data_IF_325408500472
#
_entry.id   IF_325408500472
#
_cell.length_a   1.000
_cell.length_b   1.000
_cell.length_c   1.000
_cell.angle_alpha   90.00
_cell.angle_beta   90.00
_cell.angle_gamma   90.00
#
_symmetry.space_group_name_H-M   'P 1'
#
loop_
_entity.id
_entity.type
_entity.pdbx_description
1 polymer ?
#
# COMPACT_ATOMS: atom_id res chain seq x y z
N UNK A 1 41.85 -1.84 22.60
CA UNK A 1 41.38 -2.66 22.07
C UNK A 1 40.17 -1.61 21.22
N UNK A 2 39.53 -1.78 20.54
CA UNK A 2 38.09 -0.58 19.89
C UNK A 2 37.19 -1.47 20.29
N UNK A 3 36.45 -1.22 21.02
CA UNK A 3 35.34 -1.48 22.04
C UNK A 3 34.22 -1.36 20.50
N UNK A 4 33.61 -2.50 19.59
CA UNK A 4 32.68 -2.15 18.45
C UNK A 4 31.23 -1.95 19.29
N UNK A 5 31.06 -0.49 19.06
CA UNK A 5 29.30 -0.19 18.90
C UNK A 5 28.31 -1.51 18.64
N UNK A 6 27.22 -1.43 19.78
CA UNK A 6 26.30 -2.24 19.50
C UNK A 6 24.91 -2.07 19.86
N UNK A 7 23.77 -2.55 19.33
CA UNK A 7 22.53 -1.83 19.35
C UNK A 7 21.64 -3.05 20.27
N UNK A 8 22.55 -4.20 20.36
CA UNK A 8 21.66 -5.19 21.34
C UNK A 8 20.95 -4.45 22.60
N UNK A 9 21.07 -4.30 23.17
CA UNK A 9 20.52 -3.96 24.37
C UNK A 9 19.31 -2.73 24.28
N UNK A 10 19.18 -1.96 23.03
CA UNK A 10 18.83 -1.12 22.93
C UNK A 10 16.72 -1.11 22.52
N UNK A 11 16.62 -2.32 21.85
CA UNK A 11 15.65 -3.63 21.46
C UNK A 11 14.26 -3.22 23.03
N UNK A 12 12.84 -3.46 22.50
CA UNK A 12 12.28 -3.21 23.52
C UNK A 12 11.94 -5.00 23.60
N UNK A 13 11.70 -5.52 25.37
CA UNK A 13 11.53 -6.52 24.82
C UNK A 13 10.40 -7.51 24.02
N UNK A 14 9.73 -6.83 23.33
CA UNK A 14 8.55 -6.89 22.50
C UNK A 14 8.92 -7.00 20.95
N UNK A 15 10.31 -6.37 20.64
CA UNK A 15 11.25 -6.59 19.99
C UNK A 15 11.43 -7.73 19.13
N UNK A 16 10.89 -8.19 17.98
CA UNK A 16 11.37 -9.85 17.49
C UNK A 16 12.12 -9.41 15.98
N UNK A 17 13.15 -10.07 16.20
CA UNK A 17 14.11 -10.03 15.16
C UNK A 17 13.72 -10.75 13.86
N UNK A 18 13.14 -10.50 12.65
CA UNK A 18 13.33 -11.24 11.59
C UNK A 18 14.48 -11.13 10.50
N UNK A 19 14.71 -12.25 10.00
CA UNK A 19 15.55 -12.25 8.74
C UNK A 19 15.27 -11.27 7.85
N UNK A 20 15.73 -10.76 6.90
CA UNK A 20 15.57 -9.92 5.96
C UNK A 20 15.08 -11.11 4.89
N UNK A 21 13.67 -11.36 4.10
CA UNK A 21 14.13 -12.06 3.37
C UNK A 21 14.92 -11.57 1.88
N UNK A 22 15.74 -12.03 1.19
CA UNK A 22 15.93 -12.15 -0.10
C UNK A 22 14.92 -12.96 -1.11
N UNK A 23 14.42 -12.99 -1.93
CA UNK A 23 13.30 -13.42 -2.55
C UNK A 23 14.10 -13.64 -3.81
N UNK A 24 14.46 -15.32 -4.46
CA UNK A 24 15.43 -15.71 -5.33
C UNK A 24 14.97 -15.21 -6.75
N UNK A 25 15.26 -14.19 -7.23
CA UNK A 25 14.52 -14.24 -8.87
C UNK A 25 15.21 -15.56 -9.83
N UNK A 26 14.42 -16.97 -9.60
CA UNK A 26 15.19 -17.93 -10.44
C UNK A 26 14.92 -17.53 -11.73
N UNK A 27 15.20 -18.18 -12.92
CA UNK A 27 14.92 -18.39 -14.13
C UNK A 27 13.54 -18.66 -14.76
N UNK A 28 13.25 -19.68 -13.81
CA UNK A 28 11.52 -19.95 -14.07
C UNK A 28 10.99 -20.02 -12.57
N UNK A 29 10.65 -19.29 -12.41
CA UNK A 29 10.09 -19.26 -10.41
C UNK A 29 8.19 -19.54 -10.91
N UNK A 30 8.00 -20.51 -10.24
CA UNK A 30 6.60 -20.80 -9.86
C UNK A 30 6.27 -20.74 -8.69
N UNK A 31 6.70 -20.21 -7.73
CA UNK A 31 6.76 -20.14 -6.67
C UNK A 31 5.94 -18.90 -6.07
N UNK A 32 6.18 -17.44 -6.79
CA UNK A 32 5.45 -16.34 -6.79
C UNK A 32 4.03 -16.16 -7.91
N UNK A 33 3.16 -15.04 -6.69
CA UNK A 33 1.96 -14.88 -7.33
C UNK A 33 1.40 -13.38 -8.04
N UNK A 34 2.89 -12.71 -8.51
CA UNK A 34 2.71 -11.85 -9.36
C UNK A 34 1.59 -11.86 -10.31
N UNK A 35 0.44 -10.50 -10.80
CA UNK A 35 0.20 -10.34 -11.68
C UNK A 35 1.21 -10.33 -13.03
N UNK A 36 0.88 -11.11 -14.17
CA UNK A 36 2.05 -10.77 -15.40
C UNK A 36 1.95 -9.40 -15.54
N UNK A 37 3.33 -8.49 -15.91
CA UNK A 37 3.93 -7.15 -15.93
C UNK A 37 3.09 -6.66 -16.81
N UNK A 38 2.92 -7.28 -17.94
CA UNK A 38 1.97 -6.57 -18.92
C UNK A 38 1.09 -5.87 -18.67
N UNK A 39 -0.11 -6.60 -18.17
CA UNK A 39 -1.51 -6.43 -17.40
C UNK A 39 -1.34 -5.35 -16.68
N UNK A 40 0.05 -4.48 -15.88
CA UNK A 40 -0.33 -3.52 -15.46
C UNK A 40 -0.43 -2.18 -16.09
N UNK A 41 -2.02 -1.21 -15.54
CA UNK A 41 -1.99 -0.67 -16.67
C UNK A 41 -1.61 1.16 -16.14
N UNK A 42 -0.41 1.32 -16.48
CA UNK A 42 0.42 1.98 -16.64
C UNK A 42 0.56 3.66 -16.99
N UNK A 43 -0.17 3.04 -18.11
CA UNK A 43 -0.80 4.91 -19.39
C UNK A 43 -1.78 5.22 -18.46
N UNK A 44 -2.68 4.06 -18.21
CA UNK A 44 -4.20 4.80 -16.73
C UNK A 44 -3.87 5.28 -15.93
N UNK A 45 -2.82 4.52 -15.12
CA UNK A 45 -2.36 5.08 -13.98
C UNK A 45 -1.78 6.35 -14.21
N UNK A 46 -1.06 6.75 -15.13
CA UNK A 46 -0.49 7.83 -15.30
C UNK A 46 -1.82 9.39 -15.41
N UNK A 47 -2.70 8.84 -16.56
CA UNK A 47 -3.56 9.20 -16.57
C UNK A 47 -4.26 9.76 -15.25
N UNK A 48 -4.80 8.84 -15.14
CA UNK A 48 -5.47 9.14 -13.54
C UNK A 48 -4.40 10.08 -12.42
N UNK A 49 -3.04 9.66 -12.53
CA UNK A 49 -2.24 10.89 -11.43
C UNK A 49 -2.27 12.21 -12.32
N UNK A 50 -2.07 12.24 -13.14
CA UNK A 50 -2.44 13.83 -13.93
C UNK A 50 -3.70 14.27 -13.57
N UNK A 51 -4.95 13.63 -13.76
CA UNK A 51 -5.92 14.08 -13.24
C UNK A 51 -6.20 14.52 -11.92
N UNK A 52 -5.91 13.36 -10.98
CA UNK A 52 -5.72 13.51 -9.66
C UNK A 52 -4.98 15.18 -9.35
N UNK A 53 -3.77 14.65 -9.53
CA UNK A 53 -2.85 16.31 -8.93
C UNK A 53 -3.73 17.70 -9.64
N UNK A 54 -4.16 17.77 -10.96
CA UNK A 54 -5.26 18.57 -11.47
C UNK A 54 -6.20 18.78 -10.58
N UNK A 55 -7.24 17.98 -9.81
CA UNK A 55 -8.50 17.79 -9.37
C UNK A 55 -7.77 18.84 -7.60
N UNK A 56 -7.16 17.95 -6.71
CA UNK A 56 -6.62 18.21 -6.05
C UNK A 56 -5.77 19.22 -5.47
N UNK A 57 -4.50 19.57 -6.01
CA UNK A 57 -3.45 20.67 -5.93
C UNK A 57 -3.06 20.41 -4.82
N UNK A 58 -3.14 21.93 -4.23
CA UNK A 58 -2.32 22.01 -3.08
C UNK A 58 -2.50 21.03 -1.84
N UNK A 59 -4.23 20.65 -1.78
CA UNK A 59 -4.87 20.22 -0.55
C UNK A 59 -3.54 18.91 -0.07
N UNK A 60 -3.41 18.61 -0.87
CA UNK A 60 -2.57 17.19 -1.11
C UNK A 60 -1.64 16.82 0.29
N UNK A 61 -1.18 17.92 0.48
CA UNK A 61 -0.10 18.69 1.32
C UNK A 61 -0.36 17.99 2.77
N UNK A 62 -1.96 18.29 3.04
CA UNK A 62 -2.06 18.05 4.11
C UNK A 62 -2.33 16.37 4.35
N UNK A 63 -2.60 16.43 5.81
CA UNK A 63 -2.63 14.95 6.61
C UNK A 63 -4.16 14.32 5.92
N UNK A 64 -4.31 13.30 5.38
CA UNK A 64 -5.85 12.62 5.07
C UNK A 64 -6.62 12.38 6.55
N UNK A 65 -7.97 12.20 6.42
CA UNK A 65 -8.61 11.37 7.62
C UNK A 65 -7.74 10.03 7.89
N UNK A 66 -7.82 9.47 9.28
CA UNK A 66 -7.30 8.57 9.89
C UNK A 66 -7.56 7.34 9.38
N UNK A 67 -9.03 7.15 8.24
CA UNK A 67 -9.63 5.80 7.85
C UNK A 67 -8.57 5.95 6.49
N UNK A 68 -8.06 6.72 6.15
CA UNK A 68 -7.52 6.83 4.40
C UNK A 68 -8.03 8.18 3.76
N UNK A 69 -8.05 8.11 2.88
CA UNK A 69 -8.21 9.26 1.86
C UNK A 69 -10.00 8.91 1.25
N UNK A 70 -10.93 9.41 1.86
CA UNK A 70 -12.66 9.93 1.76
C UNK A 70 -12.74 8.90 0.17
N UNK A 71 -12.38 9.66 -0.90
CA UNK A 71 -12.87 9.81 -2.25
C UNK A 71 -12.10 8.21 -2.66
N UNK A 72 -11.24 7.60 -1.98
CA UNK A 72 -11.23 5.98 -2.31
C UNK A 72 -11.96 4.93 -1.40
N UNK A 73 -12.23 5.77 0.13
CA UNK A 73 -12.84 4.81 0.64
C UNK A 73 -14.12 4.30 0.00
N UNK A 74 -15.25 5.05 -0.62
CA UNK A 74 -16.36 5.70 -1.59
C UNK A 74 -16.36 4.77 -2.75
N UNK A 75 -15.27 4.75 -3.58
CA UNK A 75 -14.71 4.45 -4.71
C UNK A 75 -15.11 2.63 -4.41
N UNK A 76 -14.34 2.28 -2.94
CA UNK A 76 -14.26 0.71 -2.69
C UNK A 76 -15.53 0.46 -1.66
N UNK A 77 -16.41 1.14 -1.36
CA UNK A 77 -17.64 1.08 -1.38
C UNK A 77 -18.82 0.39 -2.16
N UNK A 78 -18.59 1.40 -3.22
CA UNK A 78 -19.16 1.07 -4.39
C UNK A 78 -18.74 0.01 -5.31
N UNK A 79 -17.71 -0.49 -5.15
CA UNK A 79 -17.04 -1.39 -6.30
C UNK A 79 -17.40 -2.58 -5.13
N UNK A 80 -17.17 -2.62 -3.60
CA UNK A 80 -17.91 -3.80 -3.08
C UNK A 80 -19.53 -4.05 -3.44
N UNK A 81 -20.52 -3.31 -3.82
CA UNK A 81 -21.62 -3.49 -3.80
C UNK A 81 -21.50 -3.76 -5.75
N UNK A 82 -20.71 -3.11 -6.60
CA UNK A 82 -20.92 -3.58 -7.84
C UNK A 82 -20.34 -4.93 -7.84
N UNK A 83 -19.52 -5.03 -7.75
CA UNK A 83 -18.18 -6.82 -7.48
C UNK A 83 -18.82 -8.11 -6.59
N UNK A 84 -19.22 -7.32 -5.63
CA UNK A 84 -20.21 -8.49 -4.51
C UNK A 84 -21.05 -8.47 -4.44
N UNK A 85 -22.17 -7.34 -4.29
CA UNK A 85 -23.08 -7.35 -4.04
C UNK A 85 -24.20 -7.15 -2.86
N UNK A 86 -22.96 -6.11 -2.02
CA UNK A 86 -23.26 -5.84 -0.78
C UNK A 86 -22.71 -4.50 -0.21
N UNK A 87 -23.75 -4.05 0.35
CA UNK A 87 -23.28 -2.53 0.48
C UNK A 87 -22.46 -1.76 1.78
N UNK A 88 -21.72 -1.14 1.86
CA UNK A 88 -20.68 -0.78 3.28
C UNK A 88 -20.87 0.52 3.90
N UNK A 89 -20.84 1.26 4.27
CA UNK A 89 -21.02 2.81 4.39
C UNK A 89 -19.37 2.64 4.32
N UNK A 90 -19.09 4.11 3.65
CA UNK A 90 -17.20 4.23 3.98
C UNK A 90 -16.61 4.51 4.90
N UNK A 91 -17.42 4.74 5.93
CA UNK A 91 -16.67 5.17 7.31
C UNK A 91 -16.33 3.77 8.27
N UNK A 92 -17.09 2.35 7.52
CA UNK A 92 -16.34 1.01 7.61
C UNK A 92 -15.28 0.95 6.87
N UNK A 93 -14.71 1.77 6.26
CA UNK A 93 -13.62 1.06 5.49
C UNK A 93 -12.57 1.90 5.67
N UNK A 94 -11.61 1.34 5.80
CA UNK A 94 -10.31 1.38 6.23
C UNK A 94 -9.20 1.40 5.07
N UNK A 95 -8.37 2.22 4.55
CA UNK A 95 -6.65 2.25 3.78
C UNK A 95 -5.93 2.36 4.43
N UNK A 96 -4.99 1.62 4.30
CA UNK A 96 -3.78 1.56 4.82
C UNK A 96 -2.44 1.45 4.14
#
# INVERSE_FOLDING_TARGET
MTTTFSYSGRFSKDSVETAVAHPSHAKYDFGTAYPPPETAPLNELVEGLIKGLKREGQDLVYYPDSNGNLALREFTAKKLEADRGFKVDPEDVFIC
#
